data_IF_454661488488
#
_entry.id   IF_454661488488
#
_cell.length_a   1.000
_cell.length_b   1.000
_cell.length_c   1.000
_cell.angle_alpha   90.00
_cell.angle_beta   90.00
_cell.angle_gamma   90.00
#
_symmetry.space_group_name_H-M   'P 1'
#
loop_
_entity.id
_entity.type
_entity.pdbx_description
1 polymer ?
#
# COMPACT_ATOMS: atom_id res chain seq x y z
N UNK A 1 -8.04 9.74 -11.27
CA UNK A 1 -8.24 9.50 -9.56
C UNK A 1 -8.71 8.63 -9.45
N UNK A 2 -9.91 8.03 -10.16
CA UNK A 2 -10.92 6.63 -9.90
C UNK A 2 -9.38 5.59 -10.25
N UNK A 3 -8.86 5.36 -11.49
CA UNK A 3 -7.73 4.44 -12.15
C UNK A 3 -6.59 4.67 -10.94
N UNK A 4 -6.29 5.69 -9.69
CA UNK A 4 -5.22 5.19 -9.58
C UNK A 4 -5.71 4.19 -8.48
N UNK A 5 -6.53 4.85 -7.55
CA UNK A 5 -7.74 4.02 -6.97
C UNK A 5 -7.61 2.58 -7.10
N UNK A 6 -7.93 2.15 -7.83
CA UNK A 6 -8.03 0.79 -8.19
C UNK A 6 -6.88 0.44 -8.39
N UNK A 7 -6.00 1.16 -9.09
CA UNK A 7 -4.91 0.59 -9.10
C UNK A 7 -4.06 0.00 -8.02
N UNK A 8 -3.96 1.33 -7.16
CA UNK A 8 -3.41 1.24 -5.83
C UNK A 8 -3.83 -0.10 -5.20
N UNK A 9 -5.16 -0.30 -5.08
CA UNK A 9 -5.76 -1.55 -4.16
C UNK A 9 -5.63 -2.98 -4.94
N UNK A 10 -5.72 -3.06 -6.44
CA UNK A 10 -5.07 -4.22 -6.99
C UNK A 10 -3.56 -4.18 -6.59
N UNK A 11 -2.57 -3.87 -6.68
CA UNK A 11 -1.37 -3.91 -6.11
C UNK A 11 -1.43 -4.64 -4.53
N UNK A 12 -2.20 -3.68 -3.92
CA UNK A 12 -2.67 -4.52 -2.32
C UNK A 12 -2.57 -5.93 -2.39
N UNK A 13 -3.75 -6.19 -3.32
CA UNK A 13 -4.29 -7.39 -3.14
C UNK A 13 -3.21 -8.72 -3.66
N UNK A 14 -2.69 -8.15 -4.84
CA UNK A 14 -1.63 -8.71 -5.48
C UNK A 14 -0.50 -8.74 -4.61
N UNK A 15 0.35 -8.07 -3.83
CA UNK A 15 0.91 -8.55 -2.70
C UNK A 15 0.66 -8.91 -1.07
N UNK A 16 -0.64 -8.57 -0.77
CA UNK A 16 -1.37 -9.02 0.29
C UNK A 16 -0.15 -8.78 1.35
N UNK A 17 0.25 -7.80 1.55
CA UNK A 17 1.01 -7.55 2.81
C UNK A 17 0.57 -7.95 3.82
N UNK A 18 -0.51 -8.38 4.26
CA UNK A 18 -1.31 -8.69 5.80
C UNK A 18 -1.14 -10.07 5.74
N UNK A 19 -1.07 -11.00 4.50
CA UNK A 19 -1.39 -12.50 4.43
C UNK A 19 -2.36 -12.36 4.60
N UNK A 20 -3.90 -11.67 4.53
CA UNK A 20 -5.26 -11.97 5.01
C UNK A 20 -6.12 -12.37 3.54
N UNK A 21 -5.69 -12.56 2.74
CA UNK A 21 -6.15 -12.81 1.55
C UNK A 21 -7.76 -13.82 1.64
N UNK A 22 -7.35 -15.28 2.39
CA UNK A 22 -7.68 -16.23 2.93
C UNK A 22 -8.76 -15.99 4.07
N UNK A 23 -8.44 -14.75 4.85
CA UNK A 23 -9.57 -14.97 5.94
C UNK A 23 -10.67 -13.73 6.15
N UNK A 24 -10.39 -12.44 5.04
CA UNK A 24 -11.46 -11.80 4.59
C UNK A 24 -11.36 -11.12 2.96
N UNK A 25 -12.64 -10.65 2.46
CA UNK A 25 -11.92 -10.63 0.80
C UNK A 25 -10.81 -9.26 0.45
N UNK A 26 -9.88 -9.24 0.01
CA UNK A 26 -8.57 -8.10 -0.31
C UNK A 26 -9.46 -6.82 -0.59
N UNK A 27 -10.17 -6.77 -1.07
CA UNK A 27 -11.18 -5.92 -1.56
C UNK A 27 -11.62 -4.89 0.03
N UNK A 28 -12.12 -5.63 0.97
CA UNK A 28 -12.36 -5.47 2.48
C UNK A 28 -11.23 -4.73 3.23
N UNK A 29 -10.41 -5.50 2.98
CA UNK A 29 -8.48 -5.28 3.84
C UNK A 29 -8.20 -4.07 3.27
N UNK A 30 -8.16 -3.96 1.65
CA UNK A 30 -7.56 -2.95 1.66
C UNK A 30 -7.96 -1.35 1.12
N UNK A 31 -9.32 -1.45 0.66
CA UNK A 31 -10.23 -0.32 0.48
C UNK A 31 -10.02 0.80 1.27
N UNK A 32 -10.16 0.26 2.85
CA UNK A 32 -9.98 1.78 3.60
C UNK A 32 -8.75 2.42 3.80
N UNK A 33 -7.55 1.60 3.47
CA UNK A 33 -6.10 2.04 3.54
C UNK A 33 -5.96 2.97 1.93
N UNK A 34 -6.11 2.46 1.27
CA UNK A 34 -5.69 3.35 -0.43
C UNK A 34 -5.67 5.23 -0.35
N UNK A 35 -6.93 5.37 0.31
CA UNK A 35 -6.81 6.79 0.07
C UNK A 35 -5.38 7.40 0.62
N UNK A 36 -5.42 7.02 1.88
CA UNK A 36 -4.51 7.62 2.89
C UNK A 36 -3.18 6.72 1.66
N UNK A 37 -2.81 6.12 1.70
CA UNK A 37 -1.52 5.58 0.88
C UNK A 37 -1.40 6.20 0.12
N UNK A 38 -2.44 6.80 -1.21
CA UNK A 38 -2.33 7.39 -1.90
C UNK A 38 -1.46 8.83 -1.74
N UNK A 39 -2.08 9.29 -1.10
CA UNK A 39 -1.74 10.93 -0.11
C UNK A 39 0.04 10.93 0.74
N UNK A 40 0.17 9.67 1.38
CA UNK A 40 1.50 9.53 1.59
C UNK A 40 2.23 9.24 0.84
N UNK A 41 2.03 8.67 -0.40
CA UNK A 41 2.67 8.39 -1.53
C UNK A 41 3.02 9.52 -2.38
N UNK A 42 1.77 10.42 -2.33
CA UNK A 42 2.51 11.93 -3.57
C UNK A 42 3.27 12.94 -2.64
N UNK A 43 3.82 12.69 -1.30
CA UNK A 43 4.59 13.39 -0.43
C UNK A 43 6.12 12.81 -0.61
N UNK A 44 6.42 11.63 -0.37
CA UNK A 44 7.73 11.25 -0.29
C UNK A 44 8.41 10.82 -1.49
N UNK A 45 9.65 10.65 -1.45
CA UNK A 45 11.05 11.48 -2.21
C UNK A 45 11.57 9.66 -3.10
N UNK A 46 11.36 9.17 -2.82
CA UNK A 46 11.96 7.53 -2.86
C UNK A 46 11.31 6.56 -3.01
N UNK A 47 11.69 5.48 -3.44
CA UNK A 47 10.84 4.15 -3.17
C UNK A 47 10.98 3.43 -1.81
N UNK A 48 11.92 3.91 -0.84
CA UNK A 48 12.46 3.61 0.46
C UNK A 48 11.07 4.23 1.03
N UNK A 49 11.10 5.35 0.88
CA UNK A 49 10.11 6.32 1.79
C UNK A 49 8.90 5.85 1.84
N UNK A 50 8.69 5.40 0.19
CA UNK A 50 7.37 5.05 0.10
C UNK A 50 6.91 3.46 0.71
N UNK A 51 7.88 2.71 0.97
CA UNK A 51 7.59 1.54 1.65
C UNK A 51 7.65 1.56 2.73
N UNK A 52 8.24 2.38 3.53
CA UNK A 52 7.93 3.02 4.91
C UNK A 52 6.42 3.71 5.31
N UNK A 53 6.35 4.56 4.11
CA UNK A 53 4.62 4.62 4.03
C UNK A 53 3.64 3.96 4.37
N UNK A 54 3.77 2.90 3.60
CA UNK A 54 2.51 2.44 3.09
C UNK A 54 2.64 1.15 4.40
N UNK A 55 3.50 0.56 5.18
CA UNK A 55 3.99 0.18 6.06
C UNK A 55 3.51 0.48 7.39
N UNK A 56 3.68 1.87 7.56
CA UNK A 56 2.93 2.63 8.50
C UNK A 56 1.69 2.91 8.05
N UNK A 57 1.13 3.02 7.81
CA UNK A 57 -0.20 3.00 7.41
C UNK A 57 -0.83 2.03 8.09
N UNK A 58 -0.52 0.76 7.45
CA UNK A 58 -0.93 -0.67 7.55
C UNK A 58 -1.34 -1.19 9.18
N UNK A 59 0.38 -0.76 9.73
CA UNK A 59 0.69 -1.26 10.67
C UNK A 59 -0.49 -0.46 11.90
N UNK A 60 -0.89 0.84 11.53
CA UNK A 60 -1.92 1.82 11.92
C UNK A 60 -3.31 0.86 12.32
N UNK A 61 -3.15 0.73 10.81
CA UNK A 61 -4.61 0.45 11.06
C UNK A 61 -4.79 -1.75 11.46
N UNK A 62 -3.63 -2.43 11.21
CA UNK A 62 -3.91 -3.68 11.50
C UNK A 62 -3.01 -4.43 12.64
N UNK A 63 -1.85 -2.88 13.07
CA UNK A 63 -1.00 -3.12 13.89
C UNK A 63 -0.19 -4.28 13.58
N UNK A 64 0.37 -5.23 14.22
CA UNK A 64 1.87 -6.50 14.31
C UNK A 64 1.29 -7.09 12.95
N UNK A 65 0.29 -7.42 12.31
CA UNK A 65 -0.58 -7.84 11.51
C UNK A 65 -0.09 -7.26 9.96
N UNK A 66 0.53 -6.12 9.62
CA UNK A 66 1.39 -5.32 8.96
C UNK A 66 2.97 -5.99 8.47
N UNK A 67 3.15 -6.95 9.90
CA UNK A 67 4.48 -7.53 9.62
C UNK A 67 5.86 -6.40 9.41
N UNK A 68 7.04 -6.58 9.42
CA UNK A 68 7.96 -5.90 9.36
C UNK A 68 8.28 -5.48 7.91
N UNK A 69 8.60 -3.92 8.31
CA UNK A 69 8.76 -2.95 7.04
C UNK A 69 9.60 -3.13 5.78
N UNK A 70 10.47 -4.43 6.09
CA UNK A 70 11.15 -4.87 5.11
C UNK A 70 10.67 -5.52 3.68
N UNK A 71 9.32 -5.97 4.03
CA UNK A 71 8.52 -7.04 3.16
C UNK A 71 7.85 -5.90 2.52
N UNK A 72 7.63 -4.56 2.48
CA UNK A 72 7.62 -3.23 1.52
C UNK A 72 8.10 -2.74 0.56
N UNK A 73 9.35 -3.62 1.08
CA UNK A 73 10.48 -2.79 -0.67
C UNK A 73 10.20 -3.15 -1.80
N UNK A 74 9.48 -3.77 -2.15
CA UNK A 74 9.03 -4.27 -4.15
C UNK A 74 7.53 -3.66 -4.20
N UNK A 75 6.84 -3.09 -3.10
CA UNK A 75 5.54 -2.95 -2.86
C UNK A 75 5.71 -1.84 -3.30
N UNK A 76 6.73 -1.05 -2.36
CA UNK A 76 6.48 0.95 -1.98
C UNK A 76 7.66 1.20 -3.47
N UNK A 77 8.38 0.17 -3.96
CA UNK A 77 9.21 0.37 -5.51
C UNK A 77 7.84 0.67 -6.68
N UNK A 78 7.22 -0.48 -6.16
CA UNK A 78 6.14 -0.12 -7.86
C UNK A 78 4.73 0.51 -7.74
N UNK A 79 4.36 0.95 -6.44
CA UNK A 79 3.33 1.81 -6.12
C UNK A 79 3.89 3.38 -5.73
N UNK A 80 5.32 3.66 -5.73
CA UNK A 80 5.36 4.83 -6.05
C UNK A 80 6.03 5.20 -7.38
N UNK A 81 6.41 3.96 -8.23
CA UNK A 81 6.47 4.60 -9.66
C UNK A 81 5.10 4.99 -10.31
N UNK A 82 4.09 4.00 -9.93
CA UNK A 82 2.84 4.03 -10.37
C UNK A 82 2.54 5.53 -9.98
N UNK A 83 2.71 5.79 -8.66
CA UNK A 83 2.08 7.37 -8.54
C UNK A 83 2.48 8.36 -8.89
N UNK A 84 3.63 8.37 -9.33
CA UNK A 84 4.70 9.40 -9.80
C UNK A 84 4.57 9.35 -11.18
N UNK A 85 4.50 8.18 -12.07
CA UNK A 85 3.63 7.88 -13.71
C UNK A 85 2.40 8.87 -13.63
N UNK A 86 1.51 8.43 -12.75
CA UNK A 86 0.29 9.20 -12.67
C UNK A 86 0.09 10.68 -12.37
N UNK A 87 0.62 10.92 -11.72
CA UNK A 87 1.24 12.53 -11.23
C UNK A 87 1.59 13.63 -12.42
#
# INVERSE_FOLDING_TARGET
MQDLAAQVQTYLQIYDPLGMGELAPPEQLYGPVVAEIIQRLALVRSAEEAAQAIHRVLYLAYGNQAGPVRNYTDLGRDLFRLVQQGA
#
